data_IF_946095245322
#
_entry.id   IF_946095245322
#
_cell.length_a   1.000
_cell.length_b   1.000
_cell.length_c   1.000
_cell.angle_alpha   90.00
_cell.angle_beta   90.00
_cell.angle_gamma   90.00
#
_symmetry.space_group_name_H-M   'P 1'
#
loop_
_entity.id
_entity.type
_entity.pdbx_description
1 polymer ?
#
# COMPACT_ATOMS: atom_id res chain seq x y z
N UNK A 1 -24.06 -10.53 -73.51
CA UNK A 1 -22.98 -10.87 -73.04
C UNK A 1 -22.56 -10.81 -71.99
N UNK A 2 -22.55 -11.20 -70.75
CA UNK A 2 -21.99 -11.62 -69.55
C UNK A 2 -20.26 -10.89 -69.69
N UNK A 3 -20.42 -10.28 -68.02
CA UNK A 3 -19.62 -10.37 -67.41
C UNK A 3 -19.15 -9.69 -66.21
N UNK A 4 -19.48 -10.16 -65.23
CA UNK A 4 -19.32 -9.56 -64.12
C UNK A 4 -18.57 -8.90 -62.97
N UNK A 5 -18.63 -8.49 -62.09
CA UNK A 5 -17.24 -7.49 -61.53
C UNK A 5 -16.32 -8.06 -60.59
N UNK A 6 -15.46 -7.86 -60.50
CA UNK A 6 -14.16 -8.16 -59.11
C UNK A 6 -14.26 -6.93 -58.21
N UNK A 7 -14.77 -6.92 -57.00
CA UNK A 7 -13.89 -7.82 -55.93
C UNK A 7 -12.68 -6.46 -55.55
N UNK A 8 -12.89 -6.17 -54.51
CA UNK A 8 -13.31 -6.25 -52.91
C UNK A 8 -12.16 -5.78 -52.13
N UNK A 9 -12.46 -4.66 -51.67
CA UNK A 9 -11.30 -4.23 -50.54
C UNK A 9 -11.91 -4.35 -49.07
N UNK A 10 -12.05 -4.72 -48.01
CA UNK A 10 -12.65 -4.71 -46.88
C UNK A 10 -12.00 -3.32 -45.83
N UNK A 11 -12.53 -2.73 -45.36
CA UNK A 11 -12.40 -1.91 -44.23
C UNK A 11 -12.67 -2.83 -42.94
N UNK A 12 -11.87 -3.18 -42.18
CA UNK A 12 -11.94 -3.77 -41.18
C UNK A 12 -12.44 -2.98 -39.55
N UNK A 13 -13.45 -2.63 -39.80
CA UNK A 13 -14.18 -1.56 -38.53
C UNK A 13 -14.02 -2.46 -37.46
N UNK A 14 -12.91 -2.61 -36.70
CA UNK A 14 -12.79 -3.15 -35.35
C UNK A 14 -13.28 -2.64 -34.41
N UNK A 15 -14.54 -2.76 -33.99
CA UNK A 15 -15.01 -2.11 -32.86
C UNK A 15 -15.20 -3.42 -31.98
N UNK A 16 -14.57 -3.32 -31.08
CA UNK A 16 -15.47 -3.74 -29.44
C UNK A 16 -15.21 -3.76 -28.55
N UNK A 17 -16.24 -3.89 -28.10
CA UNK A 17 -16.53 -3.91 -26.39
C UNK A 17 -16.18 -3.78 -25.65
N UNK A 18 -15.60 -3.25 -24.73
CA UNK A 18 -15.79 -3.73 -23.34
C UNK A 18 -16.06 -3.68 -22.32
N UNK A 19 -17.82 -3.71 -22.25
CA UNK A 19 -18.45 -3.65 -21.35
C UNK A 19 -18.01 -3.99 -19.76
N UNK A 20 -18.48 -3.13 -19.06
CA UNK A 20 -19.65 -3.68 -17.84
C UNK A 20 -18.52 -4.88 -16.93
N UNK A 21 -17.93 -4.15 -15.91
CA UNK A 21 -18.82 -5.22 -14.82
C UNK A 21 -17.67 -4.07 -13.12
N UNK A 22 -18.48 -3.64 -12.76
CA UNK A 22 -18.04 -2.86 -11.31
C UNK A 22 -19.68 -2.67 -10.67
N UNK A 23 -19.79 -4.01 -10.52
CA UNK A 23 -21.01 -4.06 -9.34
C UNK A 23 -20.84 -5.40 -8.58
N UNK A 24 -20.12 -4.92 -7.30
CA UNK A 24 -20.17 -6.58 -6.00
C UNK A 24 -21.36 -6.13 -5.75
N UNK A 25 -21.93 -7.42 -5.24
CA UNK A 25 -23.06 -7.64 -4.76
C UNK A 25 -22.92 -7.30 -2.95
N UNK A 26 -23.03 -6.98 -2.32
CA UNK A 26 -23.62 -6.89 -0.90
C UNK A 26 -24.18 -7.97 -0.71
N UNK A 27 -23.87 -9.23 -0.04
CA UNK A 27 -24.21 -10.17 0.58
C UNK A 27 -23.77 -10.40 1.88
N UNK A 28 -24.54 -10.37 2.77
CA UNK A 28 -24.44 -10.73 4.23
C UNK A 28 -24.60 -12.20 4.16
N UNK A 29 -23.56 -12.95 4.74
CA UNK A 29 -23.35 -14.25 5.06
C UNK A 29 -22.67 -14.75 6.43
N UNK A 30 -23.87 -14.79 7.35
CA UNK A 30 -23.62 -15.64 8.82
C UNK A 30 -23.22 -16.65 8.25
N UNK A 31 -21.89 -17.05 8.94
CA UNK A 31 -21.45 -18.48 8.73
C UNK A 31 -21.09 -19.39 10.23
N UNK A 32 -21.76 -19.70 11.04
CA UNK A 32 -21.33 -21.12 11.69
C UNK A 32 -20.87 -22.19 11.03
N UNK A 33 -19.71 -22.75 11.22
CA UNK A 33 -18.67 -23.91 10.95
C UNK A 33 -18.08 -24.62 11.76
N UNK A 34 -18.65 -25.57 12.35
CA UNK A 34 -17.88 -26.77 13.23
C UNK A 34 -16.74 -26.91 12.64
N UNK A 35 -15.28 -27.26 13.72
CA UNK A 35 -14.20 -27.78 13.36
C UNK A 35 -14.46 -29.10 13.25
N UNK A 36 -13.79 -30.36 12.08
CA UNK A 36 -13.79 -31.45 12.14
C UNK A 36 -12.41 -32.15 12.31
N UNK A 37 -11.96 -32.67 12.55
CA UNK A 37 -10.53 -33.05 12.25
C UNK A 37 -9.83 -33.91 11.04
N UNK A 38 -9.14 -33.71 10.39
CA UNK A 38 -8.99 -34.73 9.66
C UNK A 38 -6.65 -34.58 9.97
N UNK A 39 -6.26 -35.65 10.48
CA UNK A 39 -4.70 -36.18 10.50
C UNK A 39 -4.49 -36.81 9.04
N UNK A 40 -3.20 -36.07 8.78
CA UNK A 40 -2.33 -36.88 7.91
C UNK A 40 -0.95 -35.62 8.09
N UNK A 41 0.07 -36.49 8.76
CA UNK A 41 1.90 -37.21 8.21
C UNK A 41 2.53 -36.49 7.29
N UNK A 42 3.74 -35.92 8.36
CA UNK A 42 4.85 -35.87 7.33
C UNK A 42 5.03 -34.70 6.34
N UNK A 43 5.52 -33.63 6.73
CA UNK A 43 6.65 -33.24 6.30
C UNK A 43 7.15 -32.17 7.22
N UNK A 44 8.21 -32.27 7.96
CA UNK A 44 8.63 -31.53 9.31
C UNK A 44 9.43 -30.39 8.78
N UNK A 45 8.39 -29.13 8.98
CA UNK A 45 8.74 -28.06 8.52
C UNK A 45 9.07 -27.31 10.06
N UNK A 46 10.54 -27.52 9.97
CA UNK A 46 10.50 -26.91 11.50
C UNK A 46 10.35 -25.39 11.81
N UNK A 47 9.08 -24.65 12.64
CA UNK A 47 8.51 -24.10 12.87
C UNK A 47 9.76 -23.09 14.15
N UNK A 48 9.61 -21.56 13.51
CA UNK A 48 10.90 -21.56 14.66
C UNK A 48 9.92 -20.93 16.06
N UNK A 49 10.95 -21.16 17.11
CA UNK A 49 10.62 -21.15 18.21
C UNK A 49 9.75 -20.06 18.48
N UNK A 50 8.06 -20.57 19.04
CA UNK A 50 7.41 -19.81 19.76
C UNK A 50 7.86 -18.26 20.50
N UNK A 51 7.68 -16.87 20.17
CA UNK A 51 7.68 -16.16 21.41
C UNK A 51 9.47 -15.95 22.07
N UNK A 52 9.97 -15.11 21.51
CA UNK A 52 11.17 -13.98 22.30
C UNK A 52 10.41 -13.38 23.15
N UNK A 53 11.29 -13.56 24.42
CA UNK A 53 10.86 -12.23 25.37
C UNK A 53 10.53 -11.05 25.23
N UNK A 54 9.24 -10.42 25.33
CA UNK A 54 8.43 -9.43 25.29
C UNK A 54 9.07 -8.08 26.07
N UNK A 55 9.42 -8.44 26.73
CA UNK A 55 9.95 -8.13 28.51
C UNK A 55 11.31 -7.61 28.47
N UNK A 56 11.97 -6.33 28.49
CA UNK A 56 13.39 -5.99 29.02
C UNK A 56 13.68 -6.65 30.09
N UNK A 57 14.97 -7.64 30.14
CA UNK A 57 15.12 -8.07 31.51
C UNK A 57 15.35 -7.15 32.64
N UNK A 58 15.17 -7.55 33.93
CA UNK A 58 15.09 -6.37 34.52
C UNK A 58 16.29 -5.81 34.56
N UNK A 59 16.41 -4.33 34.75
CA UNK A 59 17.54 -3.31 34.70
C UNK A 59 17.75 -2.75 33.53
N UNK A 60 17.18 -3.28 32.38
CA UNK A 60 17.30 -2.79 30.81
C UNK A 60 16.66 -1.36 30.73
N UNK A 61 17.12 -0.57 30.48
CA UNK A 61 16.26 0.78 30.11
C UNK A 61 15.79 1.05 28.24
N UNK A 62 15.82 0.04 27.63
CA UNK A 62 15.81 -0.44 25.87
C UNK A 62 16.06 -1.74 25.68
N UNK A 63 15.03 -2.13 25.18
CA UNK A 63 15.15 -3.83 24.48
C UNK A 63 15.83 -3.95 23.64
N UNK A 64 17.24 -5.18 24.24
CA UNK A 64 18.10 -5.62 22.87
C UNK A 64 17.73 -5.82 21.90
N UNK A 65 17.90 -5.08 20.64
CA UNK A 65 17.34 -5.10 19.59
C UNK A 65 18.03 -6.40 18.75
N UNK A 66 18.65 -7.08 19.16
CA UNK A 66 19.99 -7.67 18.33
C UNK A 66 20.39 -9.07 18.71
N UNK A 67 19.25 -9.95 19.58
CA UNK A 67 19.40 -11.18 20.44
C UNK A 67 19.57 -12.07 19.21
N UNK A 68 19.56 -11.90 17.97
CA UNK A 68 18.72 -12.61 16.77
C UNK A 68 20.25 -13.21 16.41
N UNK A 69 21.63 -12.98 16.77
CA UNK A 69 22.88 -13.54 15.99
C UNK A 69 23.48 -14.52 17.42
N UNK A 70 22.76 -14.42 18.88
CA UNK A 70 23.17 -14.70 20.01
C UNK A 70 22.49 -16.89 19.87
N UNK A 71 23.11 -17.40 18.93
CA UNK A 71 23.32 -18.82 19.92
C UNK A 71 24.94 -19.44 19.05
N UNK A 72 25.73 -18.56 18.31
CA UNK A 72 27.09 -18.36 18.38
C UNK A 72 27.89 -17.90 19.04
N UNK A 73 28.26 -18.13 19.97
CA UNK A 73 28.98 -17.95 20.85
C UNK A 73 30.75 -18.02 20.58
N UNK A 74 30.49 -16.95 19.35
CA UNK A 74 32.19 -17.14 19.26
C UNK A 74 31.91 -15.06 18.56
N UNK A 75 31.65 -14.59 19.17
CA UNK A 75 32.36 -12.75 18.77
C UNK A 75 33.73 -12.28 18.84
N UNK A 76 34.80 -13.54 19.36
CA UNK A 76 36.17 -13.03 18.41
C UNK A 76 36.05 -13.97 17.14
N UNK A 77 35.40 -14.99 16.36
CA UNK A 77 35.25 -14.48 15.31
C UNK A 77 33.72 -14.06 14.81
N UNK A 78 33.68 -12.40 14.78
CA UNK A 78 33.52 -11.95 13.37
C UNK A 78 34.88 -11.86 12.63
N UNK A 79 34.57 -12.55 11.69
CA UNK A 79 35.58 -12.88 10.33
C UNK A 79 35.84 -11.69 10.41
N UNK A 80 37.13 -11.24 9.84
CA UNK A 80 37.27 -9.81 9.34
C UNK A 80 36.73 -9.64 8.19
N UNK A 81 35.39 -10.01 7.77
CA UNK A 81 34.71 -9.90 7.24
C UNK A 81 34.50 -8.66 5.91
N UNK A 82 35.00 -8.70 5.22
CA UNK A 82 35.43 -7.56 3.95
C UNK A 82 34.39 -6.82 4.30
N UNK A 83 34.55 -5.39 4.19
CA UNK A 83 33.09 -4.21 4.59
C UNK A 83 32.60 -4.20 2.81
N UNK A 84 31.76 -5.43 2.36
CA UNK A 84 30.98 -5.18 0.82
C UNK A 84 30.04 -5.72 0.75
N UNK A 85 29.29 -5.64 -0.48
CA UNK A 85 28.14 -6.19 -0.60
C UNK A 85 27.58 -7.15 -0.71
N UNK A 86 28.69 -7.96 -0.93
CA UNK A 86 28.54 -10.06 -1.14
C UNK A 86 28.23 -10.29 0.22
N UNK A 87 29.18 -9.80 1.13
CA UNK A 87 29.75 -10.15 2.44
C UNK A 87 28.15 -9.84 3.09
N UNK A 88 27.43 -8.67 2.43
CA UNK A 88 26.04 -7.91 3.28
C UNK A 88 24.95 -9.56 2.70
N UNK A 89 25.05 -9.51 1.36
CA UNK A 89 24.48 -10.63 0.53
C UNK A 89 24.54 -12.04 1.50
N UNK A 90 25.53 -12.44 1.74
CA UNK A 90 26.04 -13.45 2.34
C UNK A 90 25.29 -13.35 3.77
N UNK A 91 25.36 -12.48 4.61
CA UNK A 91 24.72 -12.63 5.74
C UNK A 91 23.32 -12.92 5.49
N UNK A 92 22.91 -12.28 4.49
CA UNK A 92 20.89 -11.93 4.86
C UNK A 92 20.94 -13.49 4.02
N UNK A 93 21.51 -14.08 3.55
CA UNK A 93 21.41 -15.46 3.03
C UNK A 93 20.99 -16.69 4.37
N UNK A 94 22.26 -16.30 5.34
CA UNK A 94 23.07 -17.14 6.47
C UNK A 94 21.70 -16.59 7.46
N UNK A 95 20.56 -15.80 7.20
CA UNK A 95 19.46 -15.17 8.19
C UNK A 95 20.25 -14.66 9.57
N UNK A 96 21.36 -14.18 9.36
CA UNK A 96 22.38 -13.01 10.46
C UNK A 96 21.98 -11.38 9.57
N UNK A 97 20.22 -11.30 10.59
CA UNK A 97 20.00 -10.11 10.46
C UNK A 97 21.01 -8.59 11.14
N UNK A 98 21.34 -9.44 12.14
CA UNK A 98 21.62 -8.29 12.98
C UNK A 98 23.25 -7.54 12.48
N UNK A 99 24.01 -8.97 12.26
CA UNK A 99 24.91 -8.74 11.15
C UNK A 99 25.07 -7.77 10.31
N UNK A 100 23.95 -8.48 9.63
CA UNK A 100 23.30 -7.53 7.60
C UNK A 100 23.62 -6.06 8.03
N UNK A 101 22.64 -5.24 9.09
CA UNK A 101 22.28 -4.56 9.46
C UNK A 101 23.44 -3.66 9.60
N UNK A 102 24.37 -4.66 10.47
CA UNK A 102 25.70 -3.69 10.50
C UNK A 102 26.56 -2.88 9.54
N UNK A 103 26.89 -4.51 8.54
CA UNK A 103 27.56 -3.63 7.47
C UNK A 103 26.79 -3.08 6.99
N UNK A 104 25.45 -2.84 6.71
CA UNK A 104 24.40 -1.75 5.86
C UNK A 104 24.64 -0.50 6.37
N UNK A 105 24.43 -0.10 7.43
CA UNK A 105 24.96 0.90 8.25
C UNK A 105 26.31 1.73 7.75
N UNK A 106 27.62 0.63 7.85
CA UNK A 106 28.66 1.01 7.87
C UNK A 106 29.20 1.56 5.73
N UNK A 107 28.28 0.72 5.02
CA UNK A 107 28.38 0.53 3.84
C UNK A 107 27.71 1.89 3.62
N UNK A 108 26.91 2.36 4.24
CA UNK A 108 26.24 3.72 3.94
C UNK A 108 26.84 5.01 4.77
N UNK A 109 27.71 4.66 5.62
CA UNK A 109 28.45 5.74 6.08
C UNK A 109 29.66 6.19 5.61
N UNK A 110 30.29 5.49 4.73
CA UNK A 110 31.02 5.32 3.89
C UNK A 110 30.38 5.65 2.00
N UNK A 111 29.54 6.01 2.55
CA UNK A 111 28.97 6.68 1.12
C UNK A 111 28.42 5.66 -0.19
N UNK A 112 28.98 4.64 0.40
CA UNK A 112 28.71 3.29 -0.90
C UNK A 112 27.24 3.00 -1.25
N UNK A 113 26.74 3.16 -2.30
CA UNK A 113 25.56 3.46 -2.78
C UNK A 113 25.28 1.42 -3.15
N UNK A 114 23.88 1.19 -2.03
CA UNK A 114 23.93 -0.12 -2.38
C UNK A 114 22.52 -0.55 -3.06
N UNK A 115 23.05 -1.25 -4.19
CA UNK A 115 22.13 -1.64 -5.39
C UNK A 115 20.53 -1.93 -4.55
N UNK A 116 19.19 -1.65 -5.08
CA UNK A 116 17.62 -2.31 -5.17
C UNK A 116 17.55 -3.81 -5.59
N UNK A 117 17.85 -4.75 -4.04
CA UNK A 117 17.86 -5.71 -4.65
C UNK A 117 16.45 -7.04 -4.16
N UNK A 118 15.62 -7.95 -4.37
CA UNK A 118 15.33 -8.54 -3.51
C UNK A 118 15.53 -9.15 -2.62
N UNK A 119 16.93 -9.50 -2.29
CA UNK A 119 17.27 -10.37 -1.13
C UNK A 119 16.93 -9.42 -0.25
N UNK A 120 16.80 -8.32 -0.35
CA UNK A 120 16.59 -7.46 1.14
C UNK A 120 15.16 -7.81 1.60
N UNK A 121 14.24 -8.46 1.15
CA UNK A 121 12.94 -8.98 2.02
C UNK A 121 13.23 -9.78 2.66
N UNK A 122 14.30 -10.82 2.61
CA UNK A 122 14.12 -11.93 4.30
C UNK A 122 14.79 -10.78 5.31
N UNK A 123 15.86 -9.96 4.92
CA UNK A 123 16.10 -9.07 6.10
C UNK A 123 15.13 -7.83 6.14
N UNK A 124 13.97 -7.36 5.81
CA UNK A 124 12.86 -6.96 6.21
C UNK A 124 11.57 -7.58 6.90
N UNK A 125 11.83 -9.53 6.50
CA UNK A 125 10.66 -10.19 7.56
C UNK A 125 11.54 -10.81 8.20
N UNK A 126 12.91 -10.44 8.98
CA UNK A 126 13.72 -11.02 10.03
C UNK A 126 13.10 -9.86 10.75
N UNK A 127 13.35 -8.35 10.49
CA UNK A 127 13.14 -6.99 11.69
C UNK A 127 11.14 -6.88 11.92
N UNK A 128 10.51 -7.45 11.41
CA UNK A 128 9.04 -7.53 11.10
C UNK A 128 8.93 -7.97 12.33
N UNK A 129 9.66 -9.73 12.37
CA UNK A 129 9.02 -10.40 13.85
C UNK A 129 9.59 -9.70 14.56
N UNK A 130 9.81 -9.15 15.20
CA UNK A 130 10.83 -8.17 16.29
C UNK A 130 10.50 -6.53 16.18
N UNK A 131 9.32 -6.68 15.37
CA UNK A 131 8.66 -5.07 15.28
C UNK A 131 8.48 -4.09 16.93
N UNK A 132 9.24 -3.14 16.79
CA UNK A 132 9.09 -2.38 17.93
C UNK A 132 9.41 -0.62 17.53
N UNK A 133 9.50 0.54 18.08
CA UNK A 133 9.47 1.46 18.05
C UNK A 133 11.36 1.54 17.87
N UNK A 134 11.98 0.78 18.34
CA UNK A 134 13.64 1.20 17.47
C UNK A 134 14.20 0.08 16.58
N UNK A 135 13.31 -0.94 16.22
CA UNK A 135 13.49 -1.51 15.01
C UNK A 135 12.94 -1.19 13.66
N UNK A 136 11.88 -0.13 13.77
CA UNK A 136 11.32 0.97 12.85
C UNK A 136 12.40 1.36 11.78
N UNK A 137 13.37 1.64 12.38
CA UNK A 137 14.41 2.28 10.66
C UNK A 137 15.04 1.29 10.59
N UNK A 138 15.53 0.20 11.40
CA UNK A 138 15.93 -0.91 10.53
C UNK A 138 15.30 -1.53 9.31
N UNK A 139 13.94 -1.73 9.47
CA UNK A 139 12.64 -2.23 9.27
C UNK A 139 12.88 -1.44 7.59
N UNK A 140 12.64 -0.01 7.93
CA UNK A 140 12.25 0.90 6.89
C UNK A 140 13.71 1.11 5.28
N UNK A 141 14.64 1.02 6.53
CA UNK A 141 16.11 0.66 5.43
C UNK A 141 16.01 -0.11 4.93
N UNK A 142 15.60 -1.54 5.52
CA UNK A 142 15.79 -2.12 3.84
C UNK A 142 14.55 -2.51 3.20
N UNK A 143 13.21 -1.86 3.92
CA UNK A 143 12.36 -1.34 2.76
C UNK A 143 12.75 -0.59 1.81
N UNK A 144 13.63 0.35 1.84
CA UNK A 144 13.72 0.96 0.92
C UNK A 144 14.91 0.75 -0.15
N UNK A 145 15.49 -0.62 0.02
CA UNK A 145 16.31 -1.00 -0.60
C UNK A 145 15.75 -2.63 -1.13
N UNK A 146 14.42 -2.47 -1.38
CA UNK A 146 13.52 -3.52 -2.60
C UNK A 146 13.64 -2.93 -3.80
N UNK A 147 13.55 -3.89 -5.02
CA UNK A 147 13.13 -3.20 -6.43
C UNK A 147 12.30 -2.23 -6.11
N UNK A 148 12.47 -0.94 -7.34
CA UNK A 148 11.08 0.08 -8.02
C UNK A 148 10.55 -0.81 -8.57
N UNK A 149 9.54 -0.78 -9.70
CA UNK A 149 8.84 -1.56 -10.24
C UNK A 149 9.41 -0.90 -11.93
N UNK A 150 10.16 0.08 -11.89
CA UNK A 150 11.37 0.15 -13.22
C UNK A 150 12.56 -0.38 -13.38
N UNK A 151 13.00 -1.36 -12.59
CA UNK A 151 13.94 -1.83 -11.99
C UNK A 151 14.25 -3.01 -13.49
N UNK A 152 14.84 -2.77 -14.28
CA UNK A 152 15.42 -3.81 -15.18
C UNK A 152 15.12 -5.23 -14.51
N UNK A 153 16.32 -5.23 -13.30
CA UNK A 153 16.13 -6.66 -12.63
C UNK A 153 14.97 -7.59 -12.26
N UNK A 154 13.59 -6.27 -11.88
CA UNK A 154 12.22 -6.43 -11.78
C UNK A 154 11.82 -7.17 -12.83
N UNK A 155 11.98 -6.54 -13.73
CA UNK A 155 11.47 -7.06 -15.14
C UNK A 155 11.80 -8.40 -15.34
N UNK A 156 13.49 -8.88 -15.60
CA UNK A 156 14.11 -9.48 -16.18
C UNK A 156 13.46 -10.75 -14.66
N UNK A 157 13.43 -10.47 -13.80
CA UNK A 157 12.87 -11.53 -12.61
C UNK A 157 11.10 -12.10 -12.63
N UNK A 158 10.62 -10.95 -13.43
CA UNK A 158 8.86 -10.99 -13.64
C UNK A 158 8.57 -12.24 -14.59
N UNK A 159 9.67 -12.74 -15.04
CA UNK A 159 9.49 -14.52 -15.78
C UNK A 159 9.00 -15.61 -15.04
N UNK A 160 8.98 -15.45 -13.72
CA UNK A 160 8.53 -15.72 -12.66
C UNK A 160 7.54 -15.58 -11.64
N UNK A 161 6.95 -15.01 -12.09
CA UNK A 161 6.50 -14.13 -11.26
C UNK A 161 6.07 -13.59 -9.92
N UNK A 162 7.24 -12.97 -9.76
CA UNK A 162 8.01 -11.98 -8.44
C UNK A 162 7.15 -11.23 -8.43
N UNK A 163 5.61 -10.90 -8.38
CA UNK A 163 4.65 -9.91 -7.61
C UNK A 163 5.33 -8.72 -6.55
N UNK A 164 5.21 -7.79 -6.76
CA UNK A 164 5.12 -6.67 -5.70
C UNK A 164 5.73 -7.25 -4.40
N UNK A 165 7.30 -6.55 -4.30
CA UNK A 165 7.91 -7.02 -3.22
C UNK A 165 7.71 -6.43 -1.66
N UNK A 166 6.27 -5.89 -1.68
CA UNK A 166 5.42 -5.43 -0.09
C UNK A 166 4.27 -6.13 -0.25
N UNK A 167 4.55 -6.67 -0.86
CA UNK A 167 2.86 -7.55 -0.83
C UNK A 167 2.73 -8.39 0.51
N UNK A 168 4.27 -9.40 0.34
CA UNK A 168 3.54 -10.42 2.08
C UNK A 168 4.38 -9.80 2.99
N UNK A 169 4.95 -8.59 2.59
CA UNK A 169 5.09 -7.65 4.10
C UNK A 169 4.07 -7.11 4.49
N UNK A 170 3.31 -6.39 4.26
CA UNK A 170 2.17 -6.24 4.01
C UNK A 170 0.51 -6.88 3.86
N UNK A 171 1.05 -8.12 3.57
CA UNK A 171 0.05 -9.45 4.19
C UNK A 171 0.22 -9.86 5.49
N UNK A 172 1.46 -9.95 5.91
CA UNK A 172 1.87 -10.68 7.13
C UNK A 172 0.95 -9.38 8.48
N UNK A 173 1.66 -7.84 8.19
CA UNK A 173 1.43 -6.95 8.88
C UNK A 173 -0.53 -7.16 8.94
N UNK A 174 -1.22 -7.38 8.24
CA UNK A 174 -2.57 -7.16 8.31
C UNK A 174 -2.97 -8.70 8.70
N UNK A 175 -2.15 -9.27 9.17
CA UNK A 175 -3.05 -11.00 9.61
C UNK A 175 -2.32 -11.37 10.80
N UNK A 176 -1.61 -9.95 11.37
CA UNK A 176 -1.18 -9.83 12.82
C UNK A 176 -1.99 -9.53 14.23
N UNK A 177 -3.91 -9.75 13.83
CA UNK A 177 -4.51 -9.97 14.87
C UNK A 177 -4.75 -8.63 15.59
N UNK A 178 -3.66 -7.33 15.16
CA UNK A 178 -3.97 -6.39 15.89
C UNK A 178 -3.48 -5.31 14.82
N UNK A 179 -3.83 -5.36 13.74
CA UNK A 179 -3.43 -4.22 12.35
C UNK A 179 -3.39 -2.47 12.72
N UNK A 180 -4.25 -1.86 13.90
CA UNK A 180 -4.22 -0.95 14.26
C UNK A 180 -3.65 -0.69 15.32
N UNK A 181 -2.28 -1.58 15.64
CA UNK A 181 -1.44 -1.28 16.64
C UNK A 181 -0.33 -0.87 16.13
N UNK A 182 0.13 -1.72 14.68
CA UNK A 182 0.78 -1.69 13.71
C UNK A 182 0.31 -0.40 12.38
N UNK A 183 -0.72 0.36 12.29
CA UNK A 183 -1.11 0.99 11.48
C UNK A 183 0.10 2.28 11.04
N UNK A 184 0.74 2.71 11.84
CA UNK A 184 2.06 3.20 11.45
C UNK A 184 2.84 2.81 10.56
N UNK A 185 3.42 1.63 11.13
CA UNK A 185 4.32 0.84 10.39
C UNK A 185 3.51 0.57 8.79
N UNK A 186 2.35 -0.23 8.85
CA UNK A 186 1.52 -0.28 7.25
C UNK A 186 1.28 1.08 6.52
N UNK A 187 0.98 2.05 7.10
CA UNK A 187 1.03 3.07 6.12
C UNK A 187 2.84 3.73 5.71
N UNK A 188 3.55 3.69 6.58
CA UNK A 188 4.93 3.99 6.19
C UNK A 188 5.63 3.11 5.29
N UNK A 189 5.31 1.20 5.29
CA UNK A 189 5.20 0.90 4.17
C UNK A 189 4.62 1.30 2.80
N UNK A 190 3.53 1.69 2.92
CA UNK A 190 2.62 1.88 1.81
C UNK A 190 3.37 3.31 0.75
N UNK A 191 3.68 4.26 1.82
CA UNK A 191 4.68 5.53 1.25
C UNK A 191 5.77 5.22 0.44
N UNK A 192 6.81 4.21 0.92
CA UNK A 192 7.68 3.58 0.35
C UNK A 192 7.70 2.76 -0.76
N UNK A 193 6.04 1.70 -0.52
CA UNK A 193 6.09 1.03 -1.72
C UNK A 193 5.53 2.05 -2.99
N UNK A 194 4.86 2.76 -2.61
CA UNK A 194 4.18 4.09 -3.07
C UNK A 194 5.40 5.07 -4.03
N UNK A 195 6.75 4.97 -3.74
CA UNK A 195 7.90 6.35 -3.71
C UNK A 195 8.42 5.17 -4.83
N UNK A 196 8.02 3.71 -4.52
CA UNK A 196 8.64 2.77 -5.88
C UNK A 196 7.79 2.44 -7.03
N UNK A 197 6.15 2.76 -7.14
CA UNK A 197 5.38 2.74 -8.39
C UNK A 197 4.44 1.15 -7.83
N UNK A 198 4.28 0.83 -6.70
CA UNK A 198 3.25 -0.02 -6.28
C UNK A 198 1.89 0.71 -5.29
N UNK A 199 1.80 2.16 -5.80
CA UNK A 199 0.82 2.46 -5.05
C UNK A 199 -0.63 2.05 -5.48
N UNK A 200 -0.74 1.74 -6.36
CA UNK A 200 -2.33 1.64 -6.49
C UNK A 200 -2.89 -0.38 -6.23
N UNK A 201 -1.90 -0.99 -6.46
CA UNK A 201 -1.67 -2.21 -5.52
C UNK A 201 -2.15 -2.71 -3.89
N UNK A 202 -0.63 -1.75 -3.45
CA UNK A 202 -0.84 -1.77 -2.32
C UNK A 202 -2.20 -0.84 -1.11
N UNK A 203 -2.45 0.15 -1.98
CA UNK A 203 -3.42 1.08 -1.76
C UNK A 203 -4.71 0.39 -1.30
N UNK A 204 -5.32 0.03 -2.50
CA UNK A 204 -6.70 -1.20 -2.74
C UNK A 204 -6.51 -2.22 -1.37
N UNK A 205 -5.22 -2.54 -1.13
CA UNK A 205 -4.99 -3.55 -0.28
C UNK A 205 -5.55 -3.54 1.00
N UNK A 206 -5.36 -1.96 2.04
CA UNK A 206 -5.26 -1.86 2.87
C UNK A 206 -6.38 -0.91 3.15
N UNK A 207 -7.34 -0.52 2.23
CA UNK A 207 -8.55 0.41 2.51
C UNK A 207 -9.31 -0.24 3.19
N UNK A 208 -9.81 -1.67 3.46
CA UNK A 208 -10.37 -2.38 4.79
C UNK A 208 -9.97 -2.43 5.61
N UNK A 209 -8.93 -1.64 5.83
CA UNK A 209 -7.98 -1.07 7.12
C UNK A 209 -8.44 -0.13 7.41
N UNK A 210 -7.97 1.31 6.53
CA UNK A 210 -8.46 2.47 6.62
C UNK A 210 -9.87 2.61 6.53
N UNK A 211 -11.16 1.69 6.37
CA UNK A 211 -12.29 1.64 6.41
C UNK A 211 -13.23 1.85 8.02
N UNK A 212 -12.48 0.57 8.59
CA UNK A 212 -12.17 0.13 10.03
C UNK A 212 -11.95 1.70 11.13
N UNK A 213 -11.19 2.25 10.78
CA UNK A 213 -10.42 3.34 11.29
C UNK A 213 -12.27 4.40 11.41
N UNK A 214 -12.33 4.34 12.84
CA UNK A 214 -13.50 4.98 13.28
C UNK A 214 -13.88 6.50 13.04
N UNK A 215 -12.52 7.55 12.77
CA UNK A 215 -12.06 8.70 12.41
C UNK A 215 -10.97 9.26 11.60
N UNK A 216 -11.36 9.32 10.62
CA UNK A 216 -9.91 9.60 10.13
C UNK A 216 -9.42 10.96 11.03
N UNK A 217 -8.51 10.83 10.92
CA UNK A 217 -7.69 11.78 12.18
C UNK A 217 -7.55 13.08 11.20
N UNK A 218 -7.38 14.50 11.76
CA UNK A 218 -7.13 15.43 10.97
C UNK A 218 -5.76 15.17 9.77
N UNK A 219 -5.01 14.62 10.08
CA UNK A 219 -3.73 14.18 9.03
C UNK A 219 -3.98 12.93 8.40
N UNK A 220 -5.29 12.17 8.15
CA UNK A 220 -5.73 11.44 7.05
C UNK A 220 -6.08 12.31 5.90
N UNK A 221 -6.48 13.52 5.40
CA UNK A 221 -5.98 14.37 4.08
C UNK A 221 -4.11 14.56 3.76
N UNK A 222 -3.55 15.10 4.77
CA UNK A 222 -2.34 14.99 4.45
C UNK A 222 -1.57 13.33 4.52
N UNK A 223 -2.14 12.50 5.01
CA UNK A 223 -1.56 11.34 4.64
C UNK A 223 -2.13 11.15 3.32
N UNK A 224 -3.38 11.10 2.65
CA UNK A 224 -3.46 10.64 1.34
C UNK A 224 -2.76 11.54 0.05
N UNK A 225 -2.04 12.63 0.56
CA UNK A 225 -1.24 13.77 -0.57
C UNK A 225 -0.02 12.65 -0.19
N UNK A 226 0.46 12.66 1.34
CA UNK A 226 2.03 11.77 1.13
C UNK A 226 1.83 10.81 0.20
N UNK A 227 0.89 10.24 0.51
CA UNK A 227 1.08 8.60 -0.13
C UNK A 227 1.02 9.01 -1.80
N UNK A 228 0.08 10.11 -2.77
CA UNK A 228 0.06 10.65 -3.43
C UNK A 228 1.62 11.11 -4.29
N UNK A 229 1.78 12.52 -2.78
CA UNK A 229 3.22 13.27 -3.47
C UNK A 229 4.69 11.84 -3.65
N UNK A 230 4.44 10.63 -2.74
CA UNK A 230 5.31 10.06 -2.81
C UNK A 230 5.44 9.35 -4.65
N UNK A 231 3.97 8.81 -5.33
CA UNK A 231 3.53 8.27 -6.03
C UNK A 231 4.12 9.01 -7.17
N UNK A 232 3.68 10.15 -7.43
CA UNK A 232 3.71 11.27 -8.04
C UNK A 232 5.61 11.67 -8.75
N UNK A 233 6.36 11.58 -6.97
CA UNK A 233 7.75 11.61 -7.03
C UNK A 233 8.09 10.68 -7.94
N UNK A 234 7.55 9.20 -7.64
CA UNK A 234 8.20 8.01 -8.56
C UNK A 234 8.10 8.19 -10.00
N UNK A 235 6.46 8.25 -10.35
CA UNK A 235 6.34 8.65 -11.89
C UNK A 235 7.10 9.67 -12.33
N UNK A 236 7.48 11.01 -11.86
CA UNK A 236 8.55 11.78 -12.56
C UNK A 236 9.61 11.52 -12.38
N UNK A 237 10.39 10.71 -11.70
CA UNK A 237 11.94 10.50 -11.88
C UNK A 237 12.31 9.30 -12.80
N UNK A 238 11.06 7.96 -13.23
CA UNK A 238 11.10 7.74 -14.30
C UNK A 238 10.87 8.37 -15.43
N UNK A 239 9.75 9.09 -15.84
CA UNK A 239 9.98 9.81 -17.00
C UNK A 239 11.46 10.89 -17.03
N UNK A 240 11.81 11.24 -16.24
CA UNK A 240 13.45 12.07 -16.13
C UNK A 240 14.69 11.23 -16.41
N UNK A 241 14.42 9.73 -15.98
CA UNK A 241 15.53 8.48 -16.41
C UNK A 241 15.34 8.48 -17.77
N UNK A 242 13.73 8.13 -18.72
CA UNK A 242 13.83 7.84 -19.91
C UNK A 242 14.17 9.16 -20.75
N UNK A 243 13.75 10.47 -20.38
CA UNK A 243 14.00 11.95 -21.40
C UNK A 243 15.14 12.11 -21.31
N UNK A 244 16.36 11.78 -20.77
CA UNK A 244 17.73 11.67 -20.42
C UNK A 244 18.50 11.27 -21.53
N UNK A 245 17.75 10.29 -22.11
CA UNK A 245 18.19 9.39 -23.39
C UNK A 245 17.71 9.66 -24.47
N UNK A 246 16.38 10.82 -24.80
CA UNK A 246 15.73 11.14 -25.70
C UNK A 246 15.98 12.40 -25.93
N UNK A 247 16.04 12.86 -27.49
CA UNK A 247 16.04 14.76 -28.15
C UNK A 247 14.45 14.57 -28.58
N UNK A 248 13.92 13.61 -28.65
CA UNK A 248 12.62 14.03 -29.21
C UNK A 248 11.51 14.78 -28.65
N UNK A 249 10.98 15.94 -29.62
CA UNK A 249 9.70 16.28 -28.75
C UNK A 249 8.46 15.84 -28.72
N UNK A 250 8.24 14.50 -30.03
CA UNK A 250 7.20 14.11 -29.73
C UNK A 250 6.79 13.22 -28.79
N UNK A 251 8.17 12.49 -28.78
CA UNK A 251 8.21 11.43 -27.33
C UNK A 251 8.03 12.14 -26.13
N UNK A 252 8.69 13.62 -25.81
CA UNK A 252 8.70 14.53 -24.36
C UNK A 252 7.48 14.31 -24.32
N UNK A 253 5.91 14.73 -25.38
CA UNK A 253 4.84 16.06 -25.29
C UNK A 253 4.26 14.27 -24.89
N UNK A 254 4.33 12.56 -25.22
CA UNK A 254 4.12 11.37 -24.85
C UNK A 254 4.19 11.32 -23.37
N UNK A 255 5.12 11.91 -23.11
CA UNK A 255 5.93 11.31 -21.56
C UNK A 255 5.22 12.08 -20.42
N UNK A 256 4.98 14.07 -21.90
CA UNK A 256 4.62 14.89 -20.26
C UNK A 256 2.79 14.36 -20.22
N UNK A 257 1.81 14.26 -20.92
CA UNK A 257 0.61 13.49 -21.44
C UNK A 257 0.21 11.97 -20.27
N UNK A 258 1.76 10.78 -20.43
CA UNK A 258 1.27 9.71 -19.53
C UNK A 258 2.07 10.41 -18.56
N UNK A 259 2.56 11.17 -17.87
CA UNK A 259 2.81 11.63 -16.37
C UNK A 259 1.42 12.29 -15.54
N UNK A 260 0.78 13.16 -16.59
CA UNK A 260 -0.08 13.91 -15.93
C UNK A 260 -1.30 12.82 -15.73
N UNK A 261 -1.71 11.57 -16.97
CA UNK A 261 -2.29 10.59 -16.63
C UNK A 261 -2.36 9.56 -15.48
N UNK A 262 -1.16 9.76 -15.20
CA UNK A 262 -0.71 8.81 -13.96
C UNK A 262 -1.17 9.59 -13.21
N UNK A 263 -0.69 10.82 -12.57
CA UNK A 263 -1.30 11.47 -11.40
C UNK A 263 -2.88 11.97 -11.51
N UNK A 264 -3.67 11.98 -12.77
CA UNK A 264 -5.13 11.52 -12.04
C UNK A 264 -5.39 10.32 -11.64
N UNK A 265 -4.74 9.40 -12.39
CA UNK A 265 -5.65 8.19 -11.85
C UNK A 265 -5.35 8.20 -10.69
N UNK A 266 -4.18 8.55 -9.99
CA UNK A 266 -4.09 8.08 -8.22
C UNK A 266 -5.06 9.31 -7.86
N UNK A 267 -4.51 10.38 -8.47
CA UNK A 267 -6.08 11.16 -7.12
C UNK A 267 -7.52 10.80 -7.54
N UNK A 268 -8.02 9.60 -8.83
CA UNK A 268 -9.03 9.36 -8.98
C UNK A 268 -9.11 7.80 -7.49
N UNK A 269 -8.43 7.17 -7.81
CA UNK A 269 -8.11 6.06 -7.22
C UNK A 269 -8.38 6.42 -5.71
N UNK A 270 -7.48 7.46 -5.05
CA UNK A 270 -7.55 7.72 -3.55
C UNK A 270 -9.08 8.44 -3.82
N UNK A 271 -9.74 8.99 -4.31
CA UNK A 271 -11.05 9.67 -4.10
C UNK A 271 -11.95 8.32 -4.39
N UNK A 272 -11.90 7.36 -5.54
CA UNK A 272 -12.84 6.17 -5.30
C UNK A 272 -13.06 5.45 -3.97
N UNK A 273 -11.70 5.19 -3.22
CA UNK A 273 -11.27 4.76 -2.19
C UNK A 273 -11.79 5.11 -0.95
N UNK A 274 -11.71 6.18 -1.15
CA UNK A 274 -12.83 7.38 0.25
C UNK A 274 -14.27 7.47 0.03
N UNK A 275 -14.77 7.59 -1.21
CA UNK A 275 -16.23 7.14 -1.56
C UNK A 275 -16.76 5.76 -0.75
N UNK A 276 -16.18 4.79 -1.32
CA UNK A 276 -15.88 3.21 -0.83
C UNK A 276 -16.49 2.87 0.72
N UNK A 277 -15.41 3.82 1.47
CA UNK A 277 -15.60 3.69 3.03
C UNK A 277 -16.94 4.54 4.13
N UNK A 278 -17.31 5.64 2.63
CA UNK A 278 -18.40 6.37 3.10
C UNK A 278 -18.51 6.98 4.23
N UNK A 279 -19.39 8.00 4.64
CA UNK A 279 -19.33 8.76 5.86
C UNK A 279 -18.47 9.46 6.09
N UNK A 280 -17.83 9.69 7.34
CA UNK A 280 -16.53 10.57 6.92
C UNK A 280 -15.44 11.13 5.97
N UNK A 281 -15.35 9.76 4.91
CA UNK A 281 -14.10 9.84 4.14
C UNK A 281 -14.94 10.47 3.13
N UNK A 282 -16.35 10.87 2.76
CA UNK A 282 -16.35 11.47 1.77
C UNK A 282 -16.39 13.06 2.20
N UNK A 283 -15.77 13.27 2.88
CA UNK A 283 -15.37 14.76 3.19
C UNK A 283 -14.20 14.72 2.36
N UNK A 284 -13.26 13.49 2.88
CA UNK A 284 -11.74 13.79 2.48
C UNK A 284 -11.81 13.46 0.53
N UNK A 285 -12.51 12.93 -0.07
CA UNK A 285 -13.09 12.87 -1.16
C UNK A 285 -13.32 14.05 -2.03
N UNK A 286 -14.00 15.15 -1.27
CA UNK A 286 -14.78 16.27 -1.69
C UNK A 286 -13.45 17.32 -1.34
N UNK A 287 -12.71 16.80 -0.49
CA UNK A 287 -11.38 18.04 -0.13
C UNK A 287 -10.77 17.42 -1.60
N UNK A 288 -10.27 16.37 -1.78
CA UNK A 288 -9.39 15.77 -2.77
C UNK A 288 -9.79 16.63 -4.52
N UNK A 289 -11.60 16.17 -4.55
CA UNK A 289 -11.64 17.03 -5.88
C UNK A 289 -11.58 18.71 -5.80
N UNK A 290 -11.35 19.25 -4.52
CA UNK A 290 -11.52 20.73 -4.43
C UNK A 290 -10.27 21.04 -4.60
N UNK A 291 -9.04 20.25 -4.31
CA UNK A 291 -7.60 20.36 -4.37
C UNK A 291 -7.22 20.15 -6.23
N UNK A 292 -7.93 18.99 -6.42
CA UNK A 292 -7.64 18.59 -7.79
C UNK A 292 -7.85 19.76 -8.99
N UNK A 293 -9.27 20.36 -8.99
CA UNK A 293 -9.41 21.31 -9.43
C UNK A 293 -8.49 22.84 -9.16
N UNK A 294 -8.39 23.17 -8.60
CA UNK A 294 -6.59 24.27 -7.91
C UNK A 294 -5.74 23.77 -8.27
N UNK A 295 -5.24 22.47 -9.27
CA UNK A 295 -3.61 21.86 -9.12
C UNK A 295 -4.13 21.84 -10.51
N UNK A 296 -4.94 21.54 -11.11
CA UNK A 296 -5.39 21.92 -12.64
C UNK A 296 -5.38 20.05 -12.96
N UNK A 297 -5.41 19.58 -11.85
CA UNK A 297 -5.18 17.89 -12.31
C UNK A 297 -7.02 17.50 -12.75
N UNK A 298 -6.90 17.10 -14.36
CA UNK A 298 -8.19 16.56 -14.70
C UNK A 298 -8.80 15.19 -14.25
N UNK A 299 -10.03 15.28 -13.83
CA UNK A 299 -10.65 14.28 -13.25
C UNK A 299 -11.87 14.02 -14.23
N UNK A 300 -12.65 13.10 -14.83
CA UNK A 300 -13.36 12.46 -15.71
C UNK A 300 -14.47 13.07 -14.99
N UNK A 301 -15.39 13.66 -15.82
CA UNK A 301 -17.01 14.29 -15.12
C UNK A 301 -17.64 13.17 -14.47
N UNK A 302 -17.44 12.30 -14.81
CA UNK A 302 -18.43 10.51 -14.02
C UNK A 302 -17.73 10.22 -12.71
N UNK A 303 -16.12 10.68 -12.36
CA UNK A 303 -16.00 10.23 -10.79
C UNK A 303 -16.47 11.93 -10.04
N UNK A 304 -16.66 13.12 -10.55
CA UNK A 304 -17.43 13.79 -10.19
C UNK A 304 -19.00 14.05 -9.54
N UNK A 305 -19.49 13.74 -10.05
CA UNK A 305 -20.82 12.89 -10.39
C UNK A 305 -21.15 12.05 -9.69
N UNK A 306 -20.32 11.45 -9.53
CA UNK A 306 -20.47 9.85 -8.60
C UNK A 306 -20.34 10.61 -7.40
N UNK A 307 -19.34 11.28 -6.79
CA UNK A 307 -18.87 11.98 -5.28
C UNK A 307 -20.22 12.64 -5.02
N UNK A 308 -20.85 14.00 -6.03
CA UNK A 308 -21.94 14.39 -5.47
C UNK A 308 -23.21 13.38 -5.17
N UNK A 309 -23.40 12.94 -6.06
CA UNK A 309 -24.79 11.69 -6.24
C UNK A 309 -24.47 11.14 -4.84
N UNK A 310 -23.52 10.62 -3.78
CA UNK A 310 -23.04 9.91 -2.86
C UNK A 310 -23.40 10.91 -1.71
N UNK A 311 -22.85 12.55 -2.03
CA UNK A 311 -23.10 13.47 -0.89
C UNK A 311 -23.98 13.78 -0.81
N UNK A 312 -25.39 13.79 -1.53
CA UNK A 312 -26.78 14.34 -1.69
C UNK A 312 -27.36 13.10 -1.05
N UNK A 313 -27.18 11.89 -1.19
CA UNK A 313 -28.15 10.77 -0.52
C UNK A 313 -27.80 11.02 0.85
N UNK A 314 -26.11 11.56 1.30
CA UNK A 314 -25.95 11.02 2.38
C UNK A 314 -26.82 12.38 3.45
N UNK A 315 -26.85 13.86 2.91
CA UNK A 315 -27.47 14.70 3.27
C UNK A 315 -29.31 14.46 3.08
N UNK A 316 -29.82 13.53 2.45
CA UNK A 316 -31.14 13.50 2.38
C UNK A 316 -31.62 12.61 3.42
N UNK A 317 -30.78 11.54 4.36
CA UNK A 317 -31.13 10.76 5.61
C UNK A 317 -30.98 11.57 6.38
N UNK A 318 -29.98 12.49 6.70
CA UNK A 318 -29.67 13.00 7.73
C UNK A 318 -30.97 14.36 7.83
N UNK A 319 -31.49 14.86 6.79
CA UNK A 319 -32.62 15.69 6.67
C UNK A 319 -33.86 14.95 7.73
N UNK A 320 -34.11 13.88 6.82
CA UNK A 320 -34.74 12.73 7.50
C UNK A 320 -34.99 12.51 8.70
N UNK A 321 -33.65 12.13 9.59
CA UNK A 321 -33.37 12.18 10.67
C UNK A 321 -33.62 13.00 11.71
N UNK A 322 -33.46 14.78 11.26
CA UNK A 322 -33.78 15.42 11.92
C UNK A 322 -34.98 15.76 12.63
N UNK A 323 -35.40 15.92 11.02
CA UNK A 323 -37.16 15.75 11.09
C UNK A 323 -38.36 14.98 12.12
N UNK A 324 -37.61 13.40 12.20
CA UNK A 324 -37.85 12.74 13.27
C UNK A 324 -37.86 13.20 14.37
N UNK A 325 -36.80 13.14 14.60
CA UNK A 325 -36.17 13.91 16.04
C UNK A 325 -36.61 15.62 16.36
N UNK A 326 -36.95 15.95 15.52
CA UNK A 326 -37.49 17.32 16.10
C UNK A 326 -39.60 16.78 16.21
N UNK A 327 -39.84 16.24 15.61
CA UNK A 327 -41.79 15.91 15.12
C UNK A 327 -41.30 14.70 16.77
N UNK A 328 -40.25 13.47 17.42
CA UNK A 328 -40.50 12.74 18.85
C UNK A 328 -40.51 14.17 19.88
N UNK A 329 -39.50 15.04 19.66
CA UNK A 329 -39.45 16.24 20.82
C UNK A 329 -40.53 16.67 21.00
N UNK A 330 -40.84 17.28 20.45
CA UNK A 330 -42.57 18.74 20.17
C UNK A 330 -43.44 17.17 20.60
N UNK A 331 -43.54 15.66 20.29
CA UNK A 331 -44.49 15.27 20.91
C UNK A 331 -44.47 14.82 22.19
N UNK A 332 -43.29 14.92 23.01
CA UNK A 332 -42.87 14.77 24.28
C UNK A 332 -43.39 16.33 24.97
N UNK A 333 -43.16 16.75 24.27
CA UNK A 333 -43.39 18.57 25.45
C UNK A 333 -45.27 18.54 25.38
N UNK A 334 -45.49 18.11 24.09
CA UNK A 334 -47.72 18.04 24.52
C UNK A 334 -47.86 16.99 25.52
N UNK A 335 -47.40 15.93 25.68
CA UNK A 335 -47.39 15.01 27.25
C UNK A 335 -46.82 15.55 28.46
N UNK A 336 -46.38 16.52 28.69
CA UNK A 336 -46.18 17.07 29.91
C UNK A 336 -46.85 18.27 30.18
N UNK A 337 -47.22 18.97 29.18
CA UNK A 337 -48.34 20.38 29.34
C UNK A 337 -49.55 19.58 29.97
N UNK A 338 -49.70 18.45 30.10
CA UNK A 338 -51.42 18.08 30.23
C UNK A 338 -51.33 17.37 31.59
N UNK A 339 -50.18 17.43 32.99
CA UNK A 339 -50.37 17.01 34.06
C UNK A 339 -50.49 18.12 34.75
N UNK A 340 -50.99 19.41 34.08
CA UNK A 340 -51.47 20.46 35.51
C UNK A 340 -52.79 20.50 35.36
#
# INVERSE_FOLDING_TARGET
MNKRPDAGQRISAGYEQATSTWMLPLRSRIFHRSYSIFRSTHSQILHPPLSLPTKPLLHQKEPILWVSDYFERDLDDIPNFGISLETLHSLIHSQKFASAHRIRCTLQDQGVQIPNDIVFLDAAFGELNTLSKATYDAFYGWCKLLPAKTNANARAQSNNNRENPFLPLVASLLRSGSPSTHMTCVLSIIKIASSKGYFIKEFKRIMPLLSRMVKPNGGAIELMRELEESYVGWVKTTVDMELNTSRDAEKVKKDEEWVTSQIANARKTLILACCEVNGRWMRIANRLITMSDREGIYLENSVKEFVKGLSERGQGEKKGKVKWRRRRRRRRKVKQGKKE
#
